data_IF_593551670805
#
_entry.id   IF_593551670805
#
_cell.length_a   1.000
_cell.length_b   1.000
_cell.length_c   1.000
_cell.angle_alpha   90.00
_cell.angle_beta   90.00
_cell.angle_gamma   90.00
#
_symmetry.space_group_name_H-M   'P 1'
#
loop_
_entity.id
_entity.type
_entity.pdbx_description
1 polymer ?
#
# COMPACT_ATOMS: atom_id res chain seq x y z
N UNK A 1 2.47 -67.51 23.13
CA UNK A 1 2.30 -66.23 22.47
C UNK A 1 3.69 -65.80 22.74
N UNK A 2 4.26 -66.32 21.40
CA UNK A 2 3.62 -66.49 19.81
C UNK A 2 4.20 -65.08 19.25
N UNK A 3 4.74 -64.90 18.41
CA UNK A 3 4.80 -64.43 16.89
C UNK A 3 4.88 -63.00 16.49
N UNK A 4 4.49 -62.04 17.31
CA UNK A 4 4.18 -61.01 16.70
C UNK A 4 5.44 -59.75 17.21
N UNK A 5 6.46 -59.82 18.16
CA UNK A 5 7.31 -59.16 18.10
C UNK A 5 8.57 -59.53 17.07
N UNK A 6 8.58 -60.25 16.36
CA UNK A 6 9.99 -60.87 15.30
C UNK A 6 9.65 -60.55 14.06
N UNK A 7 8.48 -60.27 13.59
CA UNK A 7 8.26 -59.67 12.61
C UNK A 7 8.09 -58.31 12.26
N UNK A 8 7.96 -57.59 12.88
CA UNK A 8 8.03 -56.01 13.17
C UNK A 8 9.34 -55.01 12.86
N UNK A 9 10.48 -56.55 13.55
CA UNK A 9 11.73 -56.06 13.07
C UNK A 9 12.42 -56.13 11.60
N UNK A 10 11.94 -56.97 11.16
CA UNK A 10 12.27 -57.95 10.05
C UNK A 10 11.82 -56.63 8.93
N UNK A 11 10.56 -55.88 9.18
CA UNK A 11 10.08 -55.02 8.11
C UNK A 11 10.45 -53.80 8.20
N UNK A 12 11.12 -53.30 9.36
CA UNK A 12 11.22 -52.30 9.35
C UNK A 12 13.25 -51.92 8.77
N UNK A 13 14.02 -52.79 8.70
CA UNK A 13 14.87 -53.13 7.97
C UNK A 13 14.79 -53.18 6.52
N UNK A 14 13.57 -53.84 5.80
CA UNK A 14 13.91 -53.41 4.69
C UNK A 14 13.08 -52.32 3.88
N UNK A 15 12.66 -51.46 4.78
CA UNK A 15 12.15 -50.08 4.48
C UNK A 15 13.72 -49.32 4.26
N UNK A 16 14.82 -49.65 4.52
CA UNK A 16 15.56 -48.44 4.44
C UNK A 16 16.85 -48.60 3.16
N UNK A 17 16.84 -49.75 2.28
CA UNK A 17 17.69 -50.31 1.44
C UNK A 17 17.64 -49.55 -0.38
N UNK A 18 15.99 -48.89 0.06
CA UNK A 18 15.20 -47.98 -0.64
C UNK A 18 15.52 -46.58 -1.67
N UNK A 19 16.10 -46.04 -0.55
CA UNK A 19 16.00 -44.57 -0.85
C UNK A 19 16.98 -43.99 -1.45
N UNK A 20 17.62 -44.12 -2.26
CA UNK A 20 19.04 -43.89 -2.55
C UNK A 20 18.77 -43.27 -4.51
N UNK A 21 17.90 -44.40 -4.61
CA UNK A 21 17.37 -43.85 -6.34
C UNK A 21 16.18 -42.83 -6.23
N UNK A 22 15.32 -42.90 -5.65
CA UNK A 22 14.48 -41.76 -5.51
C UNK A 22 14.58 -40.18 -5.26
N UNK A 23 15.61 -39.66 -5.27
CA UNK A 23 15.43 -37.98 -4.65
C UNK A 23 15.73 -37.92 -5.69
N UNK A 24 16.91 -38.09 -6.39
CA UNK A 24 17.31 -37.80 -7.78
C UNK A 24 16.17 -37.25 -9.01
N UNK A 25 15.17 -37.77 -8.66
CA UNK A 25 14.23 -38.00 -9.78
C UNK A 25 13.12 -36.91 -9.33
N UNK A 26 13.13 -36.93 -8.34
CA UNK A 26 12.10 -36.03 -7.84
C UNK A 26 12.67 -34.13 -7.97
N UNK A 27 14.21 -34.29 -7.45
CA UNK A 27 14.89 -33.04 -7.78
C UNK A 27 14.50 -32.17 -9.14
N UNK A 28 14.50 -33.36 -10.52
CA UNK A 28 14.67 -33.26 -11.89
C UNK A 28 13.16 -33.08 -12.19
N UNK A 29 11.96 -33.68 -11.61
CA UNK A 29 10.94 -33.48 -11.85
C UNK A 29 9.84 -31.72 -11.11
N UNK A 30 10.99 -31.52 -9.96
CA UNK A 30 10.32 -30.22 -9.40
C UNK A 30 10.59 -29.43 -9.88
N UNK A 31 12.11 -29.26 -10.39
CA UNK A 31 12.90 -28.37 -11.50
C UNK A 31 12.21 -28.49 -12.46
N UNK A 32 12.32 -29.28 -13.32
CA UNK A 32 11.09 -29.11 -14.46
C UNK A 32 9.98 -28.80 -14.54
N UNK A 33 9.29 -28.92 -13.68
CA UNK A 33 7.91 -28.06 -12.98
C UNK A 33 7.55 -26.90 -12.75
N UNK A 34 9.00 -26.36 -12.38
CA UNK A 34 9.12 -25.27 -11.46
C UNK A 34 9.54 -24.53 -13.46
N UNK A 35 9.88 -24.83 -13.94
CA UNK A 35 10.76 -24.45 -15.05
C UNK A 35 9.68 -24.66 -16.09
N UNK A 36 8.67 -25.32 -16.29
CA UNK A 36 7.49 -25.32 -17.04
C UNK A 36 6.59 -24.76 -16.33
N UNK A 37 6.08 -24.37 -15.06
CA UNK A 37 5.43 -23.06 -14.57
C UNK A 37 6.17 -21.46 -14.76
N UNK A 38 7.34 -21.62 -14.97
CA UNK A 38 7.85 -20.08 -15.39
C UNK A 38 8.18 -19.55 -16.82
N UNK A 39 7.83 -20.88 -17.56
CA UNK A 39 7.47 -20.93 -18.97
C UNK A 39 5.80 -20.85 -19.20
N UNK A 40 4.64 -21.27 -18.72
CA UNK A 40 3.64 -20.66 -18.55
C UNK A 40 3.54 -19.31 -18.14
N UNK A 41 4.22 -19.05 -17.07
CA UNK A 41 3.74 -17.49 -16.76
C UNK A 41 4.87 -16.50 -17.61
N UNK A 42 5.78 -17.11 -18.24
CA UNK A 42 6.10 -15.92 -19.20
C UNK A 42 4.98 -15.82 -20.81
N UNK A 43 4.46 -16.90 -21.33
CA UNK A 43 3.94 -17.22 -22.02
C UNK A 43 2.81 -16.68 -21.53
N UNK A 44 2.30 -16.15 -20.68
CA UNK A 44 0.84 -15.46 -20.40
C UNK A 44 1.55 -14.10 -19.75
N UNK A 45 3.02 -13.64 -20.23
CA UNK A 45 3.02 -12.81 -19.57
C UNK A 45 3.34 -11.84 -21.12
N UNK A 46 4.11 -12.68 -22.42
CA UNK A 46 4.02 -12.40 -23.48
C UNK A 46 2.79 -12.71 -24.21
N UNK A 47 1.62 -13.56 -23.65
CA UNK A 47 -0.02 -13.20 -24.23
C UNK A 47 -0.74 -11.99 -24.06
N UNK A 48 -0.36 -11.87 -22.72
CA UNK A 48 -0.61 -10.36 -22.26
C UNK A 48 -0.33 -9.36 -22.53
N UNK A 49 0.95 -8.88 -23.32
CA UNK A 49 1.56 -8.14 -23.47
C UNK A 49 1.32 -8.44 -25.08
N UNK A 50 0.99 -9.45 -26.01
CA UNK A 50 0.52 -9.57 -27.25
C UNK A 50 -1.06 -9.45 -27.25
N UNK A 51 -1.70 -9.01 -26.45
CA UNK A 51 -3.13 -8.52 -26.44
C UNK A 51 -3.27 -7.22 -26.27
N UNK A 52 -2.61 -6.76 -25.08
CA UNK A 52 -2.32 -5.27 -25.34
C UNK A 52 -1.85 -4.16 -26.30
N UNK A 53 -1.20 -4.74 -27.30
CA UNK A 53 -0.58 -3.58 -28.65
C UNK A 53 -1.36 -3.98 -29.97
N UNK A 54 -2.97 -4.76 -29.75
CA UNK A 54 -3.44 -4.37 -30.77
C UNK A 54 -5.32 -4.37 -30.09
N UNK A 55 -5.34 -3.11 -29.93
CA UNK A 55 -6.88 -2.40 -29.84
C UNK A 55 -6.76 -1.05 -29.92
N UNK A 56 -6.83 -0.58 -31.31
CA UNK A 56 -7.81 0.83 -31.62
C UNK A 56 -8.95 0.63 -31.04
N UNK A 57 -9.47 1.65 -30.76
CA UNK A 57 -10.27 2.26 -29.43
C UNK A 57 -11.60 1.41 -29.65
N UNK A 58 -11.84 1.46 -28.35
CA UNK A 58 -12.97 0.92 -28.12
C UNK A 58 -13.94 3.05 -27.94
N UNK A 59 -14.93 3.41 -29.04
CA UNK A 59 -15.31 4.58 -28.66
C UNK A 59 -15.84 4.40 -27.17
N UNK A 60 -15.36 5.49 -26.11
CA UNK A 60 -15.75 5.78 -24.66
C UNK A 60 -16.92 5.27 -24.44
N UNK A 61 -17.26 3.67 -23.51
CA UNK A 61 -18.08 3.73 -23.36
C UNK A 61 -19.14 5.25 -22.35
N UNK A 62 -19.83 5.23 -22.89
CA UNK A 62 -20.91 6.44 -22.51
C UNK A 62 -21.08 6.57 -21.14
N UNK A 63 -20.00 7.59 -20.20
CA UNK A 63 -19.87 7.62 -18.77
C UNK A 63 -21.80 7.39 -18.06
N UNK A 64 -22.16 6.50 -17.34
CA UNK A 64 -23.18 6.29 -16.63
C UNK A 64 -23.53 8.07 -16.46
N UNK A 65 -24.65 8.19 -17.00
CA UNK A 65 -25.37 9.46 -17.31
C UNK A 65 -24.94 10.38 -15.50
N UNK A 66 -24.24 11.28 -15.96
CA UNK A 66 -23.51 11.83 -14.60
C UNK A 66 -24.49 12.85 -14.02
N UNK A 67 -25.46 11.65 -13.37
CA UNK A 67 -26.19 12.58 -12.06
C UNK A 67 -25.75 14.00 -11.57
N UNK A 68 -25.71 15.32 -11.48
CA UNK A 68 -24.81 15.88 -11.46
C UNK A 68 -24.63 15.70 -10.12
N UNK A 69 -23.33 15.89 -9.79
CA UNK A 69 -23.00 15.90 -8.87
C UNK A 69 -23.50 16.68 -7.86
N UNK A 70 -24.18 16.50 -6.56
CA UNK A 70 -24.46 17.67 -5.38
C UNK A 70 -23.49 18.58 -5.57
N UNK A 71 -23.89 19.92 -5.73
CA UNK A 71 -22.95 21.16 -5.42
C UNK A 71 -21.50 20.44 -4.29
N UNK A 72 -21.18 21.01 -4.56
CA UNK A 72 -19.57 19.89 -3.61
C UNK A 72 -20.03 20.91 -1.92
N UNK A 73 -20.26 20.66 -0.69
CA UNK A 73 -20.41 21.13 0.45
C UNK A 73 -19.18 21.66 0.96
N UNK A 74 -18.78 23.11 0.15
CA UNK A 74 -18.08 23.74 0.61
C UNK A 74 -17.91 24.57 1.84
N UNK A 75 -16.64 24.37 2.84
CA UNK A 75 -16.78 25.37 4.22
C UNK A 75 -15.66 26.10 4.45
N UNK A 76 -15.92 27.39 4.85
CA UNK A 76 -15.04 28.92 4.90
C UNK A 76 -13.70 27.56 5.07
N UNK A 77 -13.37 26.88 5.79
CA UNK A 77 -12.84 26.00 6.31
C UNK A 77 -11.88 25.10 5.57
N UNK A 78 -12.60 24.99 4.72
CA UNK A 78 -11.58 24.05 3.88
C UNK A 78 -10.51 24.02 3.12
N UNK A 79 -9.59 24.97 2.31
CA UNK A 79 -8.28 25.06 2.24
C UNK A 79 -7.53 24.93 3.58
N UNK A 80 -8.03 25.36 4.66
CA UNK A 80 -7.05 25.50 5.81
C UNK A 80 -7.34 23.66 6.15
N UNK A 81 -7.77 22.88 6.33
CA UNK A 81 -7.87 21.63 6.01
C UNK A 81 -7.48 20.50 4.89
N UNK A 82 -7.54 21.17 3.56
CA UNK A 82 -6.86 20.37 2.55
C UNK A 82 -5.40 20.57 2.71
N UNK A 83 -5.03 21.88 3.47
CA UNK A 83 -3.22 22.40 3.56
C UNK A 83 -3.05 21.45 5.43
N UNK A 84 -3.79 21.14 5.71
CA UNK A 84 -3.33 20.43 6.76
C UNK A 84 -2.87 19.23 6.52
N UNK A 85 -4.00 18.78 5.46
CA UNK A 85 -3.65 17.08 5.55
C UNK A 85 -3.16 16.83 4.44
N UNK A 86 -2.40 18.06 3.64
CA UNK A 86 -1.16 17.83 3.03
C UNK A 86 0.30 17.71 3.63
N UNK A 87 -0.12 18.40 4.44
CA UNK A 87 1.57 18.43 5.90
C UNK A 87 1.41 17.66 6.43
N UNK A 88 0.39 16.80 6.97
CA UNK A 88 0.42 15.39 7.80
C UNK A 88 0.96 14.40 6.70
N UNK A 89 0.43 14.56 5.42
CA UNK A 89 0.91 13.38 4.34
C UNK A 89 2.80 13.84 4.39
N UNK A 90 3.08 14.96 3.95
CA UNK A 90 4.44 15.42 3.54
C UNK A 90 5.27 15.01 4.98
N UNK A 91 4.80 14.90 6.00
CA UNK A 91 5.41 14.90 7.33
C UNK A 91 5.60 12.87 7.37
N UNK A 92 4.44 12.20 7.12
CA UNK A 92 4.30 11.19 7.25
C UNK A 92 5.86 10.61 6.57
N UNK A 93 6.30 11.04 5.22
CA UNK A 93 7.43 10.51 4.38
C UNK A 93 8.39 10.92 4.79
N UNK A 94 8.59 12.18 5.01
CA UNK A 94 9.80 13.28 5.56
C UNK A 94 10.57 12.71 6.51
N UNK A 95 9.21 12.51 8.21
CA UNK A 95 9.93 12.03 8.86
C UNK A 95 10.30 10.62 9.10
N UNK A 96 9.84 9.82 8.40
CA UNK A 96 10.16 8.33 7.90
C UNK A 96 11.50 8.03 7.55
N UNK A 97 11.52 8.72 6.12
CA UNK A 97 13.10 9.18 5.70
C UNK A 97 14.19 9.26 6.54
N UNK A 98 14.05 10.25 7.59
CA UNK A 98 15.00 10.93 7.82
C UNK A 98 14.75 10.20 9.71
N UNK A 99 14.19 8.86 9.80
CA UNK A 99 14.15 8.00 11.06
C UNK A 99 14.03 8.65 12.70
N UNK A 100 12.72 9.68 12.36
CA UNK A 100 12.45 10.00 13.44
C UNK A 100 11.64 9.60 14.85
N UNK A 101 11.46 8.04 14.21
CA UNK A 101 10.90 6.89 15.24
C UNK A 101 8.96 7.78 15.08
N UNK A 102 8.45 8.45 14.49
CA UNK A 102 7.31 9.18 14.60
C UNK A 102 6.12 9.33 13.33
N UNK A 103 6.98 8.84 12.57
CA UNK A 103 5.81 8.59 11.54
C UNK A 103 4.66 8.10 11.02
N UNK A 104 4.30 7.14 12.04
CA UNK A 104 3.22 6.68 12.55
C UNK A 104 2.06 7.69 13.33
N UNK A 105 3.04 8.50 13.90
CA UNK A 105 1.56 9.43 14.61
C UNK A 105 0.93 10.13 13.41
N UNK A 106 1.29 10.84 12.32
CA UNK A 106 1.18 11.60 11.46
C UNK A 106 -0.04 11.15 10.69
N UNK A 107 0.23 9.60 10.39
CA UNK A 107 -1.18 8.89 9.57
C UNK A 107 -2.09 8.38 10.87
N UNK A 108 -1.62 8.75 12.09
CA UNK A 108 -3.05 8.17 12.83
C UNK A 108 -3.78 9.57 13.12
N UNK A 109 -3.30 10.84 13.44
CA UNK A 109 -3.33 12.01 12.94
C UNK A 109 -4.58 12.64 11.68
N UNK A 110 -4.03 12.04 10.81
CA UNK A 110 -4.61 11.96 9.39
C UNK A 110 -5.93 11.23 9.48
N UNK A 111 -6.12 10.13 10.09
CA UNK A 111 -7.48 9.23 10.51
C UNK A 111 -7.83 9.90 11.35
N UNK A 112 -7.78 10.41 12.27
CA UNK A 112 -8.34 11.15 13.54
C UNK A 112 -8.94 12.46 12.30
N UNK A 113 -8.90 13.42 11.83
CA UNK A 113 -9.05 14.25 10.80
C UNK A 113 -10.43 13.90 10.13
N UNK A 114 -9.89 12.33 9.54
CA UNK A 114 -10.74 12.00 8.62
C UNK A 114 -12.43 11.45 9.24
N UNK A 115 -12.05 10.74 10.88
CA UNK A 115 -13.11 10.27 11.79
C UNK A 115 -13.89 11.43 11.98
N UNK A 116 -13.37 12.57 12.50
CA UNK A 116 -14.15 14.22 12.73
C UNK A 116 -14.94 14.77 11.75
N UNK A 117 -14.58 14.22 10.22
CA UNK A 117 -15.31 15.07 8.83
C UNK A 117 -16.76 14.08 9.09
N UNK A 118 -16.52 12.85 9.71
CA UNK A 118 -17.67 12.12 9.74
C UNK A 118 -17.97 10.83 8.00
N UNK A 119 -18.82 10.61 7.89
CA UNK A 119 -19.32 9.61 6.58
C UNK A 119 -18.38 9.90 5.87
N UNK A 120 -18.11 8.85 5.13
CA UNK A 120 -17.26 8.76 4.00
C UNK A 120 -18.03 9.34 2.90
N UNK A 121 -17.68 10.38 2.66
CA UNK A 121 -18.39 11.70 1.45
C UNK A 121 -16.92 12.19 0.73
N UNK A 122 -17.81 12.70 -0.73
CA UNK A 122 -16.54 13.63 -1.52
C UNK A 122 -15.43 14.26 -0.75
N UNK A 123 -15.34 15.11 0.35
CA UNK A 123 -14.87 15.77 1.10
C UNK A 123 -14.05 14.88 1.83
N UNK A 124 -14.01 13.71 2.55
CA UNK A 124 -13.19 13.08 2.95
C UNK A 124 -12.07 12.66 1.86
N UNK A 125 -12.74 12.19 0.65
CA UNK A 125 -11.76 11.75 -0.24
C UNK A 125 -10.86 12.65 -1.10
N UNK A 126 -11.60 14.29 -0.60
CA UNK A 126 -10.29 15.33 -1.12
C UNK A 126 -9.49 15.60 0.02
N UNK A 127 -9.43 15.45 1.25
CA UNK A 127 -8.57 15.28 2.60
C UNK A 127 -7.54 14.47 2.22
N UNK A 128 -8.29 13.00 2.11
CA UNK A 128 -7.45 12.10 1.86
C UNK A 128 -6.57 12.20 0.75
N UNK A 129 -7.20 12.91 -0.47
CA UNK A 129 -6.42 13.02 -1.43
C UNK A 129 -5.22 14.25 -1.49
N UNK A 130 -5.38 15.10 -0.92
CA UNK A 130 -3.99 16.10 -0.38
C UNK A 130 -2.76 15.54 0.62
N UNK A 131 -3.36 14.77 1.39
CA UNK A 131 -2.30 13.72 2.26
C UNK A 131 -1.43 13.26 1.44
N UNK A 132 -2.02 12.29 0.27
CA UNK A 132 -1.58 11.46 -0.61
C UNK A 132 -0.60 12.28 -1.82
N UNK A 133 -1.31 13.18 -2.18
CA UNK A 133 -0.12 14.50 -2.87
C UNK A 133 1.06 14.47 -2.32
N UNK A 134 0.98 15.25 -0.92
CA UNK A 134 1.52 15.71 0.17
C UNK A 134 2.93 14.67 0.38
N UNK A 135 2.21 12.93 0.56
CA UNK A 135 3.28 12.29 0.85
C UNK A 135 4.04 11.99 -0.48
N UNK A 136 3.16 11.58 -1.76
CA UNK A 136 3.91 11.45 -3.53
C UNK A 136 4.66 12.40 -3.69
N UNK A 137 4.36 13.70 -3.65
CA UNK A 137 5.34 14.58 -3.98
C UNK A 137 6.94 15.20 -3.28
N UNK A 138 6.77 14.51 -1.99
CA UNK A 138 8.35 14.30 -0.98
C UNK A 138 8.69 12.92 -1.85
N UNK A 139 8.19 11.96 -1.64
CA UNK A 139 8.80 10.88 -2.42
C UNK A 139 9.58 10.72 -3.57
N UNK A 140 8.97 11.68 -4.94
CA UNK A 140 9.83 11.77 -5.55
C UNK A 140 11.29 12.39 -5.50
N UNK A 141 11.22 13.41 -4.62
CA UNK A 141 12.54 14.45 -4.57
C UNK A 141 13.23 14.09 -3.37
N UNK A 142 12.88 13.04 -2.23
CA UNK A 142 13.86 12.79 -1.16
C UNK A 142 13.91 11.14 -1.03
N UNK A 143 14.85 10.51 -1.22
CA UNK A 143 15.00 9.19 -1.08
C UNK A 143 16.30 8.79 -0.02
N UNK A 144 16.58 9.82 0.75
CA UNK A 144 17.57 10.51 1.91
C UNK A 144 16.95 11.20 2.75
N UNK A 145 17.46 11.23 3.75
CA UNK A 145 17.39 12.83 4.70
C UNK A 145 18.31 13.23 4.14
N UNK A 146 17.90 14.23 3.76
CA UNK A 146 19.04 15.74 3.36
C UNK A 146 19.04 17.20 4.46
N UNK A 147 19.87 18.17 4.44
CA UNK A 147 19.24 19.22 5.36
C UNK A 147 18.08 19.96 5.18
N UNK A 148 17.71 19.83 3.33
CA UNK A 148 16.78 20.92 3.22
C UNK A 148 15.49 19.94 3.13
N UNK A 149 15.53 18.24 3.52
CA UNK A 149 14.41 17.74 4.09
C UNK A 149 14.31 18.41 5.60
N UNK A 150 15.57 18.22 6.27
CA UNK A 150 15.25 18.74 7.86
C UNK A 150 14.40 19.97 8.18
N UNK A 151 15.09 21.15 7.18
CA UNK A 151 14.26 22.21 7.14
C UNK A 151 12.91 22.15 6.60
N UNK A 152 12.87 21.83 5.75
CA UNK A 152 11.01 21.55 4.83
C UNK A 152 10.13 21.05 6.40
N UNK A 153 10.61 19.95 7.15
CA UNK A 153 9.81 19.18 8.28
C UNK A 153 9.47 20.39 9.52
N UNK A 154 10.54 21.18 10.06
CA UNK A 154 10.49 22.10 11.10
C UNK A 154 9.61 23.18 10.81
N UNK A 155 9.41 23.82 9.08
CA UNK A 155 8.49 24.42 8.51
C UNK A 155 7.40 24.15 8.65
N UNK A 156 6.96 23.01 8.43
CA UNK A 156 5.67 22.01 8.41
C UNK A 156 5.22 21.64 10.07
N UNK A 157 5.77 21.59 10.75
CA UNK A 157 5.23 21.43 12.09
C UNK A 157 4.92 22.29 12.70
N UNK A 158 5.54 23.65 12.67
CA UNK A 158 5.02 25.17 12.61
C UNK A 158 4.23 25.29 11.72
N UNK A 159 3.92 24.88 10.84
CA UNK A 159 2.64 25.75 9.75
C UNK A 159 1.37 24.77 10.09
N UNK A 160 1.61 23.25 10.48
CA UNK A 160 0.49 22.91 10.37
C UNK A 160 0.08 22.15 12.05
N UNK A 161 0.67 23.17 13.21
CA UNK A 161 0.46 23.57 14.22
C UNK A 161 -0.54 25.11 14.37
N UNK A 162 -0.04 25.61 13.25
CA UNK A 162 -0.28 27.08 13.46
C UNK A 162 -2.24 26.65 12.55
N UNK A 163 -2.01 26.04 11.73
CA UNK A 163 -3.38 25.74 11.32
C UNK A 163 -4.45 25.08 12.22
N UNK A 164 -3.53 23.71 12.79
CA UNK A 164 -4.67 23.10 13.36
C UNK A 164 -4.95 23.94 14.79
N UNK A 165 -4.46 24.50 15.55
CA UNK A 165 -4.77 25.93 16.64
C UNK A 165 -6.22 26.84 15.96
N UNK A 166 -5.61 27.48 14.93
CA UNK A 166 -6.65 28.09 14.05
C UNK A 166 -7.67 27.89 13.70
N UNK A 167 -8.03 26.05 13.39
CA UNK A 167 -9.26 25.85 12.81
C UNK A 167 -9.60 25.88 14.63
N UNK A 168 -9.61 25.02 15.60
CA UNK A 168 -9.78 24.76 16.57
C UNK A 168 -10.83 26.13 17.48
N UNK A 169 -9.91 27.43 17.50
CA UNK A 169 -10.14 28.50 17.70
C UNK A 169 -11.23 29.34 17.10
N UNK A 170 -11.57 29.14 15.77
CA UNK A 170 -12.44 29.59 14.87
C UNK A 170 -13.71 28.88 14.74
N UNK A 171 -13.90 27.58 14.63
CA UNK A 171 -14.72 26.80 14.15
C UNK A 171 -15.17 25.61 14.76
N UNK A 172 -14.81 25.34 16.29
CA UNK A 172 -15.39 24.66 17.45
C UNK A 172 -16.70 25.34 17.67
N UNK A 173 -17.73 24.47 17.76
CA UNK A 173 -18.95 24.92 18.30
C UNK A 173 -18.60 24.41 19.65
N UNK A 174 -19.06 25.71 20.62
CA UNK A 174 -19.14 26.26 21.82
C UNK A 174 -20.04 24.83 22.98
#
# INVERSE_FOLDING_TARGET
>A
MSGAARTIAVALALALAGQGLAVAQQTERETRSRHDAKAHERDARDAKDAKEAKKTPTPPAAPPAATPAPPPDTRAYDPQLLRLSEILGALTYLRGVCGAGDADQWRARMQALLEAEGKPDARRDRLAGAFNHGMQGYALSYRSCTQNARFVIQRFLTEGAGLARGLENRYRPG
#
